data_IF_890881223768
#
_entry.id   IF_890881223768
#
_cell.length_a   1.000
_cell.length_b   1.000
_cell.length_c   1.000
_cell.angle_alpha   90.00
_cell.angle_beta   90.00
_cell.angle_gamma   90.00
#
_symmetry.space_group_name_H-M   'P 1'
#
loop_
_entity.id
_entity.type
_entity.pdbx_description
1 polymer ?
#
# COMPACT_ATOMS: atom_id res chain seq x y z
N UNK A 1 -27.33 -7.02 -15.45
CA UNK A 1 -27.22 -8.31 -15.60
C UNK A 1 -26.54 -8.69 -14.63
N UNK A 2 -24.82 -8.40 -14.96
CA UNK A 2 -23.89 -9.22 -13.75
C UNK A 2 -23.99 -9.16 -12.45
N UNK A 3 -24.05 -7.60 -12.06
CA UNK A 3 -24.84 -7.14 -10.80
C UNK A 3 -25.32 -8.18 -9.94
N UNK A 4 -26.53 -8.76 -10.53
CA UNK A 4 -27.62 -9.30 -9.98
C UNK A 4 -27.19 -10.53 -9.78
N UNK A 5 -26.25 -11.45 -10.69
CA UNK A 5 -25.70 -12.66 -10.47
C UNK A 5 -24.91 -12.88 -9.50
N UNK A 6 -23.61 -11.99 -9.61
CA UNK A 6 -22.85 -11.86 -8.67
C UNK A 6 -23.33 -11.35 -7.13
N UNK A 7 -24.06 -10.62 -6.80
CA UNK A 7 -25.13 -10.53 -5.73
C UNK A 7 -24.98 -11.50 -5.04
N UNK A 8 -25.90 -12.39 -6.00
CA UNK A 8 -27.07 -13.99 -5.74
C UNK A 8 -25.84 -14.68 -5.13
N UNK A 9 -24.50 -14.77 -5.55
CA UNK A 9 -23.41 -15.55 -4.93
C UNK A 9 -22.66 -15.21 -3.85
N UNK A 10 -22.72 -13.80 -3.85
CA UNK A 10 -22.10 -13.06 -2.26
C UNK A 10 -23.00 -13.56 -1.09
N UNK A 11 -24.30 -12.99 -1.07
CA UNK A 11 -25.47 -13.68 -0.52
C UNK A 11 -25.41 -15.34 -0.02
N UNK A 12 -24.66 -16.44 -0.65
CA UNK A 12 -24.44 -17.49 -0.49
C UNK A 12 -23.39 -17.95 0.57
N UNK A 13 -22.38 -17.41 -0.33
CA UNK A 13 -20.82 -17.46 0.56
C UNK A 13 -21.42 -17.23 2.07
N UNK A 14 -21.74 -16.05 2.41
CA UNK A 14 -21.95 -15.73 4.05
C UNK A 14 -22.86 -16.11 4.77
N UNK A 15 -23.83 -17.35 4.28
CA UNK A 15 -24.01 -17.91 5.24
C UNK A 15 -23.78 -19.14 5.27
N UNK A 16 -22.77 -19.87 4.54
CA UNK A 16 -22.22 -20.81 4.67
C UNK A 16 -20.68 -20.59 5.74
N UNK A 17 -20.30 -19.95 5.95
CA UNK A 17 -18.79 -19.66 6.76
C UNK A 17 -19.37 -19.62 8.32
N UNK A 18 -21.05 -20.15 8.55
CA UNK A 18 -21.17 -20.17 10.11
C UNK A 18 -20.92 -21.59 10.38
N UNK A 19 -20.87 -22.41 9.35
CA UNK A 19 -20.66 -23.64 9.62
C UNK A 19 -20.19 -24.52 9.86
N UNK A 20 -18.42 -24.51 9.19
CA UNK A 20 -17.77 -25.10 8.94
C UNK A 20 -16.34 -24.70 9.80
N UNK A 21 -16.27 -24.51 11.24
CA UNK A 21 -15.65 -25.26 12.31
C UNK A 21 -16.06 -26.52 13.33
N UNK A 22 -15.58 -27.69 12.45
CA UNK A 22 -15.26 -28.85 13.41
C UNK A 22 -15.65 -30.12 12.07
N UNK A 23 -14.37 -30.36 11.54
CA UNK A 23 -13.75 -31.79 11.76
C UNK A 23 -12.78 -31.81 10.41
N UNK A 24 -11.51 -31.77 11.29
CA UNK A 24 -10.33 -32.46 10.51
C UNK A 24 -10.36 -33.87 10.90
N UNK A 25 -10.17 -34.80 9.40
CA UNK A 25 -8.92 -35.77 9.47
C UNK A 25 -9.50 -36.71 7.99
N UNK A 26 -8.31 -36.94 6.79
CA UNK A 26 -8.33 -37.89 6.40
C UNK A 26 -9.46 -38.10 4.59
N UNK A 27 -9.08 -37.03 4.17
CA UNK A 27 -9.50 -37.23 2.60
C UNK A 27 -8.61 -36.76 1.97
N UNK A 28 -7.81 -37.17 0.59
CA UNK A 28 -7.58 -35.98 -0.27
C UNK A 28 -8.47 -34.96 -0.97
N UNK A 29 -8.01 -33.60 -0.91
CA UNK A 29 -8.11 -32.69 -1.07
C UNK A 29 -8.93 -32.55 -2.56
N UNK A 30 -10.67 -32.83 -1.72
CA UNK A 30 -11.73 -32.97 -3.36
C UNK A 30 -11.12 -31.61 -3.98
N UNK A 31 -10.50 -31.68 -5.17
CA UNK A 31 -11.00 -30.43 -5.59
C UNK A 31 -12.29 -29.80 -5.58
N UNK A 32 -12.77 -29.22 -4.86
CA UNK A 32 -13.64 -28.92 -3.78
C UNK A 32 -14.91 -28.65 -5.21
N UNK A 33 -15.83 -28.98 -5.12
CA UNK A 33 -17.53 -28.82 -6.11
C UNK A 33 -17.48 -27.27 -6.66
N UNK A 34 -17.12 -26.52 -5.58
CA UNK A 34 -16.61 -25.14 -6.73
C UNK A 34 -15.69 -24.60 -7.45
N UNK A 35 -14.70 -25.73 -7.78
CA UNK A 35 -14.15 -25.50 -9.38
C UNK A 35 -14.75 -25.74 -10.02
N UNK A 36 -16.03 -26.98 -10.26
CA UNK A 36 -16.79 -27.07 -11.18
C UNK A 36 -17.63 -25.93 -11.47
N UNK A 37 -18.59 -25.76 -10.31
CA UNK A 37 -19.41 -24.44 -10.69
C UNK A 37 -18.14 -23.35 -11.07
N UNK A 38 -17.18 -22.94 -10.67
CA UNK A 38 -16.04 -22.07 -11.39
C UNK A 38 -16.06 -22.51 -13.19
N UNK A 39 -16.07 -23.69 -13.55
CA UNK A 39 -15.77 -23.97 -14.31
C UNK A 39 -16.86 -23.62 -16.13
N UNK A 40 -17.99 -24.06 -15.43
CA UNK A 40 -19.52 -23.78 -15.90
C UNK A 40 -19.69 -22.57 -16.21
N UNK A 41 -19.35 -21.31 -14.74
CA UNK A 41 -19.84 -20.35 -15.31
C UNK A 41 -18.57 -19.72 -16.16
N UNK A 42 -17.55 -19.83 -16.34
CA UNK A 42 -16.43 -19.89 -17.47
C UNK A 42 -17.12 -20.26 -18.43
N UNK A 43 -17.94 -21.05 -18.58
CA UNK A 43 -18.15 -22.11 -19.84
C UNK A 43 -18.92 -20.70 -20.40
N UNK A 44 -20.32 -20.86 -19.30
CA UNK A 44 -21.03 -20.02 -20.30
C UNK A 44 -20.96 -18.61 -20.44
N UNK A 45 -19.90 -18.19 -19.60
CA UNK A 45 -20.03 -16.74 -20.21
C UNK A 45 -18.59 -16.34 -21.72
N UNK A 46 -18.33 -17.43 -21.72
CA UNK A 46 -17.44 -17.65 -23.16
C UNK A 46 -18.64 -18.05 -24.17
N UNK A 47 -19.37 -18.41 -23.92
CA UNK A 47 -20.23 -18.95 -25.53
C UNK A 47 -21.55 -18.13 -25.13
N UNK A 48 -21.59 -16.66 -23.73
CA UNK A 48 -22.10 -15.59 -24.49
C UNK A 48 -21.33 -14.26 -25.04
N UNK A 49 -19.74 -14.16 -24.76
CA UNK A 49 -19.33 -13.37 -25.09
C UNK A 49 -19.30 -13.84 -26.72
N UNK A 50 -18.96 -15.09 -26.64
CA UNK A 50 -18.57 -15.25 -28.66
C UNK A 50 -19.91 -15.38 -29.08
N UNK A 51 -21.30 -15.23 -28.63
CA UNK A 51 -22.11 -14.90 -29.59
C UNK A 51 -22.73 -13.19 -29.74
N UNK A 52 -22.07 -12.38 -29.24
CA UNK A 52 -22.14 -11.40 -29.09
C UNK A 52 -20.81 -10.18 -29.07
N UNK A 53 -20.36 -9.76 -30.01
CA UNK A 53 -19.08 -9.13 -30.37
C UNK A 53 -19.28 -7.65 -29.48
N UNK A 54 -20.49 -7.14 -29.25
CA UNK A 54 -20.34 -5.94 -28.75
C UNK A 54 -20.30 -5.98 -26.79
N UNK A 55 -21.01 -7.09 -26.67
CA UNK A 55 -20.81 -7.70 -25.05
C UNK A 55 -19.77 -8.25 -24.94
N UNK A 56 -18.44 -8.29 -25.56
CA UNK A 56 -17.75 -8.80 -25.91
C UNK A 56 -16.67 -7.19 -25.45
N UNK A 57 -16.87 -7.33 -26.16
CA UNK A 57 -16.22 -5.28 -26.34
C UNK A 57 -16.93 -4.60 -24.61
N UNK A 58 -17.52 -4.52 -24.11
CA UNK A 58 -17.85 -3.68 -22.69
C UNK A 58 -16.95 -4.81 -21.79
N UNK A 59 -17.44 -6.19 -22.16
CA UNK A 59 -16.61 -7.14 -20.69
C UNK A 59 -15.27 -6.77 -20.86
N UNK A 60 -14.51 -6.85 -21.55
CA UNK A 60 -12.99 -6.60 -21.83
C UNK A 60 -12.47 -5.52 -21.26
N UNK A 61 -13.70 -4.44 -21.75
CA UNK A 61 -13.07 -3.27 -21.12
C UNK A 61 -13.45 -3.27 -19.41
N UNK A 62 -14.73 -3.78 -18.89
CA UNK A 62 -14.67 -4.04 -17.35
C UNK A 62 -13.48 -4.95 -16.52
N UNK A 63 -13.22 -6.05 -17.74
CA UNK A 63 -12.27 -6.73 -16.99
C UNK A 63 -10.66 -6.10 -16.50
N UNK A 64 -10.63 -5.45 -17.90
CA UNK A 64 -9.37 -4.38 -17.71
C UNK A 64 -9.22 -3.43 -16.58
N UNK A 65 -10.79 -2.96 -16.35
CA UNK A 65 -11.16 -1.45 -15.19
C UNK A 65 -10.80 -2.24 -14.17
N UNK A 66 -11.34 -3.49 -14.26
CA UNK A 66 -11.29 -4.26 -12.55
C UNK A 66 -10.31 -5.13 -12.22
N UNK A 67 -9.21 -5.35 -12.94
CA UNK A 67 -7.97 -5.82 -12.94
C UNK A 67 -6.69 -4.42 -12.57
N UNK A 68 -7.23 -3.44 -12.85
CA UNK A 68 -6.31 -2.04 -12.73
C UNK A 68 -6.76 -1.83 -11.05
N UNK A 69 -8.15 -1.90 -11.41
CA UNK A 69 -8.40 -1.09 -9.34
C UNK A 69 -8.19 -1.97 -8.77
N UNK A 70 -8.49 -3.22 -8.86
CA UNK A 70 -7.72 -4.29 -7.90
C UNK A 70 -5.97 -4.54 -7.62
N UNK A 71 -5.09 -3.54 -8.53
CA UNK A 71 -3.79 -3.94 -8.42
C UNK A 71 -3.79 -5.36 -8.82
N UNK A 72 -4.03 -5.97 -9.40
CA UNK A 72 -3.41 -7.63 -9.64
C UNK A 72 -2.36 -7.56 -10.72
N UNK A 73 -2.87 -6.50 -12.06
CA UNK A 73 -1.81 -6.18 -13.24
C UNK A 73 -0.18 -6.16 -12.55
N UNK A 74 0.04 -5.71 -11.53
CA UNK A 74 1.51 -5.45 -10.51
C UNK A 74 2.20 -6.58 -11.19
N UNK A 75 1.60 -8.07 -11.16
CA UNK A 75 2.39 -8.58 -11.14
C UNK A 75 3.13 -9.29 -12.44
N UNK A 76 2.53 -8.38 -13.61
CA UNK A 76 3.27 -8.56 -14.43
C UNK A 76 3.47 -7.31 -15.22
N UNK A 77 4.93 -6.59 -14.93
CA UNK A 77 5.42 -5.21 -15.30
C UNK A 77 4.98 -4.64 -16.64
N UNK A 78 4.88 -5.76 -18.03
CA UNK A 78 4.97 -5.23 -19.32
C UNK A 78 3.37 -5.39 -19.22
N UNK A 79 2.42 -6.02 -18.40
CA UNK A 79 0.52 -5.35 -18.65
C UNK A 79 0.35 -4.02 -18.25
N UNK A 80 1.38 -4.11 -16.92
CA UNK A 80 1.39 -2.87 -16.06
C UNK A 80 1.00 -1.52 -16.79
N UNK A 81 3.07 -1.65 -17.61
CA UNK A 81 2.96 -0.70 -18.83
C UNK A 81 1.81 -0.39 -19.81
N UNK A 82 1.74 -1.39 -20.53
CA UNK A 82 0.33 -1.46 -21.53
C UNK A 82 -1.01 -0.73 -20.54
N UNK A 83 -1.00 -0.95 -18.95
CA UNK A 83 -2.76 -0.42 -18.68
C UNK A 83 -2.22 1.21 -18.60
N UNK A 84 -0.64 1.72 -18.19
CA UNK A 84 -1.00 3.08 -18.15
C UNK A 84 -0.81 3.39 -19.51
N UNK A 85 -0.28 3.37 -20.28
CA UNK A 85 -0.56 4.05 -21.98
C UNK A 85 -1.78 3.75 -22.34
N UNK A 86 -2.72 2.73 -21.70
CA UNK A 86 -4.03 2.46 -23.09
C UNK A 86 -4.96 2.53 -22.20
N UNK A 87 -4.75 2.97 -20.41
CA UNK A 87 -6.30 3.25 -19.78
C UNK A 87 -5.73 4.40 -18.59
N UNK A 88 -4.91 5.46 -19.38
CA UNK A 88 -4.08 6.71 -18.08
C UNK A 88 -5.29 7.41 -17.40
N UNK A 89 -6.46 7.18 -16.74
CA UNK A 89 -7.31 7.57 -16.14
C UNK A 89 -7.67 6.59 -15.22
N UNK A 90 -7.74 5.58 -15.28
CA UNK A 90 -8.55 4.01 -14.42
C UNK A 90 -6.89 3.60 -13.64
N UNK A 91 -5.76 3.86 -14.59
CA UNK A 91 -4.49 3.61 -13.58
C UNK A 91 -4.56 4.65 -12.76
N UNK A 92 -4.59 6.15 -13.14
CA UNK A 92 -3.82 6.76 -12.43
C UNK A 92 -5.03 7.21 -10.83
N UNK A 93 -6.47 6.54 -10.92
CA UNK A 93 -7.25 6.57 -9.69
C UNK A 93 -6.85 5.32 -9.04
N UNK A 94 -6.20 3.92 -10.11
CA UNK A 94 -5.58 3.13 -9.16
C UNK A 94 -3.98 3.32 -8.72
N UNK A 95 -3.58 4.06 -8.83
CA UNK A 95 -1.83 4.20 -8.21
C UNK A 95 -1.84 3.79 -6.70
N UNK A 96 -2.87 3.99 -5.83
CA UNK A 96 -2.53 3.41 -4.18
C UNK A 96 -2.48 2.09 -4.04
N UNK A 97 -3.88 1.41 -4.92
CA UNK A 97 -4.02 0.17 -4.73
C UNK A 97 -2.92 -0.37 -5.63
N UNK A 98 -2.26 -0.22 -6.80
CA UNK A 98 -1.23 -0.56 -7.84
C UNK A 98 -0.39 -0.61 -6.62
N UNK A 99 0.40 0.40 -5.93
CA UNK A 99 1.38 0.34 -4.83
C UNK A 99 1.36 -0.40 -3.86
N UNK A 100 0.27 -0.98 -3.37
CA UNK A 100 -0.17 -1.33 -2.44
C UNK A 100 0.41 -3.12 -2.70
N UNK A 101 -0.60 -3.72 -3.99
CA UNK A 101 -0.30 -5.25 -4.20
C UNK A 101 1.13 -5.02 -5.03
N UNK A 102 1.82 -4.32 -5.69
CA UNK A 102 3.27 -4.12 -5.93
C UNK A 102 4.25 -4.14 -4.76
N UNK A 103 3.97 -3.68 -3.63
CA UNK A 103 4.73 -4.19 -2.03
C UNK A 103 4.77 -5.43 -1.58
N UNK A 104 3.12 -5.76 -1.72
CA UNK A 104 3.04 -7.07 -1.27
C UNK A 104 3.27 -8.16 -1.86
N UNK A 105 3.96 -8.06 -3.08
CA UNK A 105 4.54 -8.90 -4.39
C UNK A 105 5.86 -8.46 -4.31
N UNK A 106 6.06 -7.45 -3.36
CA UNK A 106 7.83 -7.58 -3.47
C UNK A 106 8.62 -7.07 -5.22
N UNK A 107 7.57 -6.24 -5.94
CA UNK A 107 7.87 -6.44 -7.21
C UNK A 107 8.28 -5.00 -7.53
N UNK A 108 9.65 -4.60 -7.41
CA UNK A 108 10.73 -3.53 -7.54
C UNK A 108 9.95 -2.81 -8.95
N UNK A 109 10.22 -3.89 -9.90
CA UNK A 109 9.94 -3.17 -11.37
C UNK A 109 8.70 -2.50 -11.79
N UNK A 110 7.58 -3.44 -11.03
CA UNK A 110 6.16 -2.79 -10.80
C UNK A 110 6.32 -1.06 -9.98
N UNK A 111 7.06 -1.36 -8.69
CA UNK A 111 6.77 -0.07 -7.99
C UNK A 111 7.81 1.24 -9.15
N UNK A 112 8.97 1.09 -10.05
CA UNK A 112 9.65 2.21 -10.67
C UNK A 112 8.45 2.20 -11.90
N UNK A 113 8.04 1.55 -12.43
CA UNK A 113 6.80 1.68 -13.51
C UNK A 113 5.28 2.47 -12.82
N UNK A 114 4.95 2.53 -11.66
CA UNK A 114 4.00 3.36 -10.84
C UNK A 114 4.62 4.21 -10.69
N UNK A 115 6.04 4.86 -9.97
CA UNK A 115 6.49 5.63 -10.02
C UNK A 115 6.84 6.43 -11.07
N UNK A 116 7.26 6.37 -12.36
CA UNK A 116 7.76 6.54 -13.77
C UNK A 116 6.13 7.92 -14.20
N UNK A 117 5.15 6.69 -13.50
CA UNK A 117 3.44 7.62 -14.11
C UNK A 117 2.76 7.94 -12.99
N UNK A 118 3.20 8.22 -12.32
CA UNK A 118 2.97 8.82 -10.84
C UNK A 118 2.33 10.35 -11.54
N UNK A 119 1.33 10.54 -11.89
CA UNK A 119 0.56 12.12 -12.26
C UNK A 119 0.43 13.34 -10.97
N UNK A 120 1.00 13.91 -10.53
CA UNK A 120 0.56 15.02 -9.83
C UNK A 120 -0.26 15.28 -9.03
N UNK A 121 -1.25 14.61 -9.17
CA UNK A 121 -2.76 14.60 -8.12
C UNK A 121 -2.94 13.63 -7.66
N UNK A 122 -3.57 13.94 -6.28
CA UNK A 122 -4.34 13.40 -4.96
C UNK A 122 -4.35 11.45 -5.09
N UNK A 123 -3.05 11.33 -5.50
CA UNK A 123 -2.58 9.59 -5.53
C UNK A 123 -2.37 9.16 -4.30
N UNK A 124 -1.91 9.80 -3.10
CA UNK A 124 -1.25 9.59 -1.91
C UNK A 124 -1.69 10.75 -1.04
N UNK A 125 -3.04 10.38 -0.39
CA UNK A 125 -3.71 11.78 0.39
C UNK A 125 -2.76 10.85 2.19
N UNK A 126 -1.56 11.94 2.25
CA UNK A 126 -1.04 11.56 3.53
C UNK A 126 -2.07 11.55 4.51
N UNK A 127 -2.98 11.92 4.54
CA UNK A 127 -3.75 12.38 5.88
C UNK A 127 -4.81 11.23 6.36
N UNK A 128 -4.68 10.54 5.42
CA UNK A 128 -5.52 8.95 5.17
C UNK A 128 -4.74 7.80 5.31
N UNK A 129 -3.53 7.77 5.12
CA UNK A 129 -2.73 6.93 5.13
C UNK A 129 -2.59 6.15 6.75
N UNK A 130 -2.39 4.82 6.40
CA UNK A 130 -2.33 4.25 7.80
C UNK A 130 -0.47 4.04 7.86
N UNK A 131 0.14 4.29 9.40
CA UNK A 131 1.51 4.35 9.81
C UNK A 131 2.12 3.24 8.90
N UNK A 132 1.29 1.71 8.79
CA UNK A 132 2.08 0.82 8.09
C UNK A 132 2.72 1.78 6.37
N UNK A 133 1.14 2.25 5.94
CA UNK A 133 1.33 2.76 4.27
C UNK A 133 2.52 3.09 4.55
N UNK A 134 2.75 4.27 5.40
CA UNK A 134 3.94 5.34 5.26
C UNK A 134 4.93 4.48 5.40
N UNK A 135 5.18 3.87 6.16
CA UNK A 135 6.60 3.21 6.28
C UNK A 135 6.77 2.28 5.05
N UNK A 136 5.67 1.95 4.38
CA UNK A 136 6.08 1.52 3.16
C UNK A 136 6.24 2.20 2.05
N UNK A 137 5.85 2.98 1.92
CA UNK A 137 6.09 4.62 1.33
C UNK A 137 7.64 5.15 1.35
N UNK A 138 7.68 5.13 2.64
CA UNK A 138 9.56 5.59 2.91
C UNK A 138 10.41 4.42 2.39
N UNK A 139 10.12 3.20 2.41
CA UNK A 139 11.48 2.56 1.88
C UNK A 139 11.52 2.29 0.50
N UNK A 140 10.91 2.84 0.06
CA UNK A 140 10.79 3.72 -1.55
C UNK A 140 11.25 5.07 -2.26
N UNK A 141 12.77 5.34 -1.86
CA UNK A 141 13.52 6.88 -2.11
C UNK A 141 12.57 7.18 -3.12
N UNK A 142 12.55 6.64 -4.24
CA UNK A 142 11.97 7.22 -5.51
C UNK A 142 10.88 7.39 -5.82
N UNK A 143 9.73 6.96 -5.17
CA UNK A 143 8.69 7.13 -4.55
C UNK A 143 8.16 8.41 -3.64
N UNK A 144 8.84 8.13 -2.94
CA UNK A 144 8.91 9.35 -2.05
C UNK A 144 9.19 11.05 -2.38
N UNK A 145 10.19 10.69 -3.11
CA UNK A 145 10.85 11.69 -3.90
C UNK A 145 9.39 12.36 -5.01
N UNK A 146 9.09 11.28 -5.84
CA UNK A 146 8.09 12.00 -6.65
C UNK A 146 6.79 12.67 -5.59
N UNK A 147 6.37 12.17 -4.56
CA UNK A 147 4.90 12.22 -3.96
C UNK A 147 5.66 13.78 -2.74
N UNK A 148 6.57 14.07 -2.54
CA UNK A 148 7.34 14.95 -2.22
C UNK A 148 7.09 16.51 -3.24
N UNK A 149 7.46 15.98 -4.65
CA UNK A 149 7.93 17.29 -5.33
C UNK A 149 6.23 17.18 -5.60
N UNK A 150 4.93 16.74 -5.45
CA UNK A 150 3.97 17.10 -6.08
C UNK A 150 2.48 17.37 -4.90
N UNK A 151 3.05 16.97 -3.76
CA UNK A 151 1.41 16.98 -2.75
C UNK A 151 1.93 16.90 -1.38
N UNK A 152 3.38 15.93 -0.72
CA UNK A 152 3.37 15.51 0.60
C UNK A 152 4.11 16.53 1.10
N UNK A 153 3.87 17.52 1.94
CA UNK A 153 4.41 18.05 3.05
C UNK A 153 5.70 17.27 3.86
N UNK A 154 7.18 17.53 3.77
CA UNK A 154 7.93 16.95 4.61
C UNK A 154 7.85 17.03 5.79
N UNK A 155 7.02 18.18 6.20
CA UNK A 155 6.97 18.28 7.95
C UNK A 155 5.63 17.86 8.53
N UNK A 156 4.65 17.65 7.62
CA UNK A 156 3.57 16.78 7.76
C UNK A 156 3.38 16.09 9.28
N UNK A 157 2.63 16.45 10.25
CA UNK A 157 2.97 15.72 11.30
C UNK A 157 1.75 14.50 11.27
N UNK A 158 2.02 13.44 11.22
CA UNK A 158 0.94 12.18 11.03
C UNK A 158 0.36 12.30 12.63
N UNK A 159 -0.36 11.45 13.29
CA UNK A 159 -1.77 11.41 13.74
C UNK A 159 -1.77 10.21 14.33
N UNK A 160 -1.01 9.22 15.02
CA UNK A 160 -1.49 7.70 15.15
C UNK A 160 -2.78 7.37 15.88
N UNK A 161 -3.44 6.78 15.32
CA UNK A 161 -4.42 5.88 16.01
C UNK A 161 -3.95 4.71 16.65
N UNK A 162 -4.31 4.87 18.37
CA UNK A 162 -3.68 3.76 19.13
C UNK A 162 -3.60 2.34 19.51
N UNK A 163 -2.25 1.48 19.33
CA UNK A 163 -2.28 0.02 19.09
C UNK A 163 -2.49 0.28 20.68
N UNK A 164 -3.76 -0.61 21.14
CA UNK A 164 -4.20 -1.05 22.53
C UNK A 164 -2.93 -1.93 22.71
N UNK A 165 -1.97 -1.44 23.83
CA UNK A 165 -1.01 -1.94 25.13
C UNK A 165 -1.42 -1.18 26.25
N UNK A 166 -1.72 -2.54 27.01
CA UNK A 166 -1.99 -2.67 28.18
C UNK A 166 -3.11 -1.74 28.71
N UNK A 167 -4.49 -1.65 27.89
CA UNK A 167 -5.30 -0.85 28.41
C UNK A 167 -5.28 0.67 27.91
N UNK A 168 -4.39 1.48 27.80
CA UNK A 168 -4.29 2.74 27.50
C UNK A 168 -4.21 3.18 26.03
N UNK A 169 -5.00 3.52 25.74
CA UNK A 169 -4.53 4.49 23.96
C UNK A 169 -4.09 5.69 24.54
N UNK A 170 -3.14 5.54 23.89
CA UNK A 170 -1.81 6.78 23.83
C UNK A 170 -1.74 6.92 22.28
N UNK A 171 -2.28 8.33 21.93
CA UNK A 171 -2.12 8.73 20.53
C UNK A 171 -0.91 9.52 20.33
N UNK A 172 -0.15 9.11 19.43
CA UNK A 172 1.59 10.00 19.08
C UNK A 172 1.08 10.37 18.02
N UNK A 173 2.02 11.63 17.77
CA UNK A 173 2.16 12.20 16.66
C UNK A 173 3.99 12.08 16.07
N UNK A 174 3.66 11.70 14.81
CA UNK A 174 4.99 11.50 14.14
C UNK A 174 5.42 12.76 13.20
N UNK A 175 6.88 12.51 12.41
CA UNK A 175 6.80 13.36 11.33
C UNK A 175 7.03 12.06 10.42
N UNK A 176 7.09 12.61 8.89
CA UNK A 176 7.95 11.55 8.14
C UNK A 176 9.65 11.56 8.48
N UNK A 177 10.39 12.50 8.72
CA UNK A 177 11.57 12.16 9.37
C UNK A 177 11.74 11.58 10.83
N UNK A 178 11.18 11.86 11.54
CA UNK A 178 10.89 10.37 12.85
C UNK A 178 10.61 9.11 12.71
N UNK A 179 9.69 9.05 12.02
CA UNK A 179 9.19 7.60 11.65
C UNK A 179 10.44 7.20 10.76
N UNK A 180 11.14 8.12 10.00
CA UNK A 180 12.47 7.35 8.66
C UNK A 180 13.53 7.04 9.58
N UNK A 181 13.68 7.80 11.00
CA UNK A 181 14.71 8.01 11.94
C UNK A 181 14.58 6.39 12.47
N UNK A 182 13.26 6.43 13.32
CA UNK A 182 12.95 4.93 13.93
C UNK A 182 12.66 3.45 13.17
N UNK A 183 12.58 3.45 12.00
CA UNK A 183 12.45 2.33 11.46
C UNK A 183 13.45 2.19 10.61
N UNK A 184 13.88 0.86 10.84
CA UNK A 184 15.61 0.00 10.66
C UNK A 184 14.76 -0.78 9.40
N UNK A 185 13.78 -0.51 8.73
CA UNK A 185 13.34 -1.06 7.44
C UNK A 185 13.20 -0.05 5.87
N UNK A 186 13.54 1.37 6.71
CA UNK A 186 13.37 2.32 6.07
C UNK A 186 15.12 2.77 5.64
N UNK A 187 15.25 2.72 4.20
CA UNK A 187 17.20 3.19 3.73
C UNK A 187 16.88 4.72 4.38
N UNK A 188 18.29 4.79 4.49
CA UNK A 188 19.30 6.25 4.61
C UNK A 188 18.98 7.28 3.87
N UNK A 189 18.98 6.46 2.66
CA UNK A 189 18.32 7.91 1.37
C UNK A 189 17.37 8.47 2.01
N UNK A 190 16.52 8.05 2.23
CA UNK A 190 14.94 8.07 2.25
C UNK A 190 15.37 9.70 3.43
N UNK A 191 16.26 9.64 4.53
CA UNK A 191 16.45 10.82 5.19
C UNK A 191 17.13 11.77 4.36
N UNK A 192 18.03 11.50 3.62
CA UNK A 192 18.76 12.63 2.77
C UNK A 192 17.46 12.94 1.69
N UNK A 193 16.70 12.64 1.46
CA UNK A 193 15.41 13.26 0.44
C UNK A 193 14.40 13.98 1.01
N UNK A 194 14.14 13.46 2.28
CA UNK A 194 12.98 14.35 3.04
C UNK A 194 13.77 15.55 3.40
N UNK A 195 15.07 15.76 3.87
CA UNK A 195 15.76 16.75 4.25
C UNK A 195 16.33 17.21 2.95
N UNK A 196 16.29 17.08 2.14
CA UNK A 196 16.49 17.63 0.67
C UNK A 196 15.32 18.51 0.17
N UNK A 197 14.13 17.87 0.55
CA UNK A 197 12.73 18.48 -0.06
C UNK A 197 12.10 19.14 1.25
N UNK A 198 13.35 19.69 2.76
CA UNK A 198 12.55 20.67 3.54
C UNK A 198 12.24 20.29 4.94
N UNK A 199 12.51 19.08 4.98
CA UNK A 199 12.11 18.23 6.38
C UNK A 199 12.87 18.72 7.17
N UNK A 200 12.62 19.74 8.42
CA UNK A 200 12.94 20.01 9.34
C UNK A 200 13.94 19.35 10.58
N UNK A 201 14.66 19.39 10.37
CA UNK A 201 15.33 18.16 11.63
C UNK A 201 15.47 18.44 13.15
N UNK A 202 15.00 19.65 13.13
CA UNK A 202 14.40 20.30 14.66
C UNK A 202 12.83 20.09 14.85
N UNK A 203 11.93 19.57 14.13
CA UNK A 203 11.03 19.13 14.28
C UNK A 203 10.33 18.46 15.36
N UNK A 204 10.16 19.22 16.43
CA UNK A 204 9.93 18.07 17.97
C UNK A 204 8.37 17.37 17.47
N UNK A 205 7.96 16.39 17.98
CA UNK A 205 6.54 15.57 18.32
C UNK A 205 6.22 15.29 19.65
N UNK A 206 4.72 15.58 19.91
CA UNK A 206 4.18 14.92 21.30
C UNK A 206 4.47 13.51 21.41
N UNK A 207 5.53 12.92 22.63
CA UNK A 207 4.97 11.59 22.34
C UNK A 207 4.90 11.41 24.50
N UNK A 208 4.40 10.27 24.98
CA UNK A 208 4.39 9.99 25.99
C UNK A 208 4.99 8.71 26.38
N UNK A 209 5.71 8.71 27.32
CA UNK A 209 6.59 7.58 27.78
C UNK A 209 5.96 7.20 29.91
N UNK A 210 5.87 6.32 30.06
CA UNK A 210 5.36 5.96 31.39
C UNK A 210 4.13 7.22 32.26
N UNK A 211 4.04 7.60 31.28
CA UNK A 211 2.91 8.62 32.04
C UNK A 211 3.03 9.98 31.77
N UNK A 212 4.60 10.47 31.80
CA UNK A 212 5.45 11.53 31.31
C UNK A 212 5.17 12.00 29.64
N UNK A 213 4.68 13.10 29.38
CA UNK A 213 4.84 13.96 28.08
C UNK A 213 6.19 14.34 28.30
N UNK A 214 7.24 14.24 26.98
CA UNK A 214 7.94 14.89 26.55
C UNK A 214 8.07 14.99 24.75
N UNK A 215 9.05 15.60 24.42
CA UNK A 215 8.71 15.93 22.87
C UNK A 215 10.32 15.26 22.07
N UNK A 216 9.53 14.26 21.37
CA UNK A 216 10.82 13.74 20.88
C UNK A 216 11.16 14.51 19.42
N UNK A 217 12.45 14.74 19.41
CA UNK A 217 13.05 15.20 17.77
C UNK A 217 14.14 14.40 17.20
N UNK A 218 14.06 14.26 15.81
CA UNK A 218 14.35 13.23 14.54
C UNK A 218 15.97 12.75 15.40
N UNK A 219 16.84 13.15 15.50
CA UNK A 219 18.26 12.76 16.07
C UNK A 219 17.99 11.70 17.24
N UNK A 220 16.86 12.40 17.95
CA UNK A 220 16.76 11.14 19.92
C UNK A 220 15.43 10.17 19.31
N UNK A 221 15.38 9.92 17.63
CA UNK A 221 14.52 9.05 17.65
C UNK A 221 14.54 7.58 16.73
N UNK A 222 15.91 7.68 17.01
CA UNK A 222 16.68 6.37 16.78
C UNK A 222 16.97 5.29 17.16
N UNK A 223 16.12 4.36 16.97
CA UNK A 223 15.98 3.06 17.27
C UNK A 223 17.41 2.12 18.08
N UNK A 224 17.76 2.19 19.47
CA UNK A 224 18.94 1.35 20.09
C UNK A 224 19.39 0.12 19.67
N UNK A 225 18.07 -0.50 19.41
CA UNK A 225 18.15 -2.19 19.07
C UNK A 225 18.02 -2.58 17.69
N UNK A 226 17.92 -1.71 17.23
CA UNK A 226 18.33 -1.17 15.52
C UNK A 226 19.94 -1.86 14.56
N UNK A 227 19.48 -1.55 13.61
CA UNK A 227 21.29 -1.86 12.84
C UNK A 227 21.93 -0.89 13.33
N UNK A 228 23.34 -1.15 13.91
CA UNK A 228 24.10 -0.28 14.04
C UNK A 228 24.53 0.70 13.17
N UNK A 229 24.90 -0.11 11.68
CA UNK A 229 25.64 0.83 10.39
C UNK A 229 24.45 1.58 9.97
N UNK A 230 23.25 0.86 9.83
CA UNK A 230 22.15 1.90 9.38
C UNK A 230 21.64 3.06 10.23
N UNK A 231 21.60 2.85 11.48
CA UNK A 231 21.78 3.88 12.26
C UNK A 231 22.67 5.01 12.38
N UNK A 232 23.85 4.37 12.58
CA UNK A 232 25.08 5.19 12.52
C UNK A 232 24.84 6.42 10.80
N UNK A 233 24.70 5.60 9.97
CA UNK A 233 24.14 5.63 8.43
C UNK A 233 23.33 7.68 8.43
N UNK A 234 22.24 6.84 8.96
CA UNK A 234 20.99 8.05 9.30
C UNK A 234 21.24 9.34 10.23
N UNK A 235 22.16 9.13 11.46
CA UNK A 235 22.63 10.16 12.02
C UNK A 235 23.97 11.08 11.53
N UNK A 236 24.45 10.67 10.82
CA UNK A 236 25.50 11.71 10.20
C UNK A 236 25.26 12.10 9.24
N UNK A 237 23.91 11.83 7.90
CA UNK A 237 23.34 12.59 7.33
C UNK A 237 22.67 13.93 8.17
N UNK A 238 21.78 13.83 9.12
CA UNK A 238 21.13 14.78 9.63
C UNK A 238 21.97 15.76 10.59
N UNK A 239 23.00 15.32 11.29
CA UNK A 239 24.07 15.73 11.92
C UNK A 239 25.13 16.62 10.79
N UNK A 240 25.09 16.35 9.58
CA UNK A 240 25.80 16.87 8.29
C UNK A 240 25.36 17.97 7.57
N UNK A 241 23.57 17.98 7.78
CA UNK A 241 23.00 18.66 6.91
C UNK A 241 22.80 20.02 7.56
N UNK A 242 23.32 19.66 9.28
CA UNK A 242 22.96 21.01 10.04
C UNK A 242 24.33 22.15 9.88
N UNK A 243 25.52 21.74 9.33
CA UNK A 243 26.51 22.30 9.31
C UNK A 243 26.48 22.95 7.41
#
# INVERSE_FOLDING_TARGET
MFKSTALGYLEKESKQTHNSYLNSKTTPPQISERWYEKIDLLTEMNDLLRKNPELLKEWKSTAWISAISSGVIVHRPLILEKAFREFPMETANASFSLFIEANKGKNQQSIDIIVKNLKDENSFPLERLTEETVIDILKYSNLLEKLLQTEWDSNSIIIHKPKLKFGQSTTEETSLLILAMEENSIPAETCQILLKYGANPNLGVKRKSQGKEYILYPLAAINPNGNDILRESKQKILINWKK
#
